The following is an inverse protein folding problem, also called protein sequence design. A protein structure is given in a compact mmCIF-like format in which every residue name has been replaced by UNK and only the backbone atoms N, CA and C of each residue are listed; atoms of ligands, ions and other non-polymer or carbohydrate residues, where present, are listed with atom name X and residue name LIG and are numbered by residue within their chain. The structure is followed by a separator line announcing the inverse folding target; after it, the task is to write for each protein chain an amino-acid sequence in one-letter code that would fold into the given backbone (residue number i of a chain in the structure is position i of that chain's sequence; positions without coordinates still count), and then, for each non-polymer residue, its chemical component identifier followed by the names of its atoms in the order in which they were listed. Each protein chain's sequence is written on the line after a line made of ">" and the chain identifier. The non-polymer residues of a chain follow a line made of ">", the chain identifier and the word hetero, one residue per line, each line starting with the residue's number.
data_IF_714932517309
#
_entry.id   IF_714932517309
#
_cell.length_a   1.000
_cell.length_b   1.000
_cell.length_c   1.000
_cell.angle_alpha   90.00
_cell.angle_beta   90.00
_cell.angle_gamma   90.00
#
_symmetry.space_group_name_H-M   'P 1'
#
loop_
_entity.id
_entity.type
_entity.pdbx_description
1 polymer ?
#
# COMPACT_ATOMS: atom_id res chain seq x y z
N UNK A 1 -34.32 -14.89 -16.97
CA UNK A 1 -32.71 -14.78 -17.16
C UNK A 1 -32.30 -13.72 -16.69
N UNK A 2 -31.44 -13.95 -15.34
CA UNK A 2 -30.55 -13.07 -14.47
C UNK A 2 -29.27 -12.39 -15.73
N UNK A 3 -29.55 -10.88 -15.63
CA UNK A 3 -28.18 -10.47 -15.95
C UNK A 3 -27.73 -9.10 -14.95
N UNK A 4 -27.61 -9.07 -13.68
CA UNK A 4 -27.28 -7.81 -13.12
C UNK A 4 -25.80 -7.54 -13.51
N UNK A 5 -25.55 -6.67 -14.11
CA UNK A 5 -24.59 -5.93 -14.60
C UNK A 5 -23.82 -5.58 -13.07
N UNK A 6 -23.06 -6.50 -11.98
CA UNK A 6 -22.66 -5.40 -11.53
C UNK A 6 -21.27 -4.90 -12.16
N UNK A 7 -21.48 -4.05 -12.08
CA UNK A 7 -20.25 -2.40 -12.16
C UNK A 7 -19.25 -2.73 -10.81
N UNK A 8 -18.31 -3.86 -11.27
CA UNK A 8 -16.89 -3.93 -10.84
C UNK A 8 -15.98 -2.32 -10.51
N UNK A 9 -16.42 -1.99 -9.37
CA UNK A 9 -15.80 -0.62 -8.72
C UNK A 9 -14.47 -1.27 -8.83
N UNK A 10 -13.62 -0.52 -10.53
CA UNK A 10 -12.29 -0.45 -10.74
C UNK A 10 -12.02 0.76 -9.78
N UNK A 11 -11.64 -0.38 -8.66
CA UNK A 11 -10.68 1.06 -7.21
C UNK A 11 -9.15 1.05 -8.56
N UNK A 12 -9.58 2.95 -8.89
CA UNK A 12 -8.71 3.04 -9.93
C UNK A 12 -7.33 2.74 -8.55
N UNK A 13 -6.63 1.66 -9.01
CA UNK A 13 -5.40 1.40 -7.99
C UNK A 13 -4.62 2.82 -7.98
N UNK A 14 -3.82 3.44 -6.98
CA UNK A 14 -4.03 4.62 -6.51
C UNK A 14 -2.54 4.48 -7.90
N UNK A 15 -2.17 5.13 -8.38
CA UNK A 15 -0.81 5.84 -9.73
C UNK A 15 0.29 5.72 -8.99
N UNK A 16 0.87 4.37 -9.01
CA UNK A 16 1.89 3.94 -8.61
C UNK A 16 3.67 4.68 -9.69
N UNK A 17 3.41 5.93 -9.69
CA UNK A 17 3.85 6.69 -10.00
C UNK A 17 5.01 7.21 -9.52
N UNK A 18 5.47 6.73 -8.45
CA UNK A 18 6.41 6.87 -7.39
C UNK A 18 7.91 7.06 -8.15
N UNK A 19 8.65 7.77 -7.68
CA UNK A 19 10.38 8.44 -8.46
C UNK A 19 10.99 6.96 -8.34
N UNK A 20 10.62 5.86 -6.87
CA UNK A 20 11.37 4.65 -7.06
C UNK A 20 10.53 3.89 -7.96
N UNK A 21 9.24 3.83 -8.54
CA UNK A 21 8.74 2.97 -9.53
C UNK A 21 9.36 3.47 -10.70
N UNK A 22 9.27 4.74 -11.48
CA UNK A 22 9.53 5.35 -12.23
C UNK A 22 11.16 5.05 -12.47
N UNK A 23 11.77 5.11 -11.46
CA UNK A 23 13.56 4.65 -11.47
C UNK A 23 13.80 3.20 -11.75
N UNK A 24 12.67 2.44 -10.92
CA UNK A 24 12.20 0.22 -11.75
C UNK A 24 11.88 0.48 -12.94
N UNK A 25 11.15 1.21 -13.90
CA UNK A 25 10.67 1.65 -15.00
C UNK A 25 11.63 1.77 -15.87
N UNK A 26 12.63 3.06 -15.67
CA UNK A 26 13.49 2.99 -16.28
C UNK A 26 14.81 1.47 -16.71
N UNK A 27 15.38 1.14 -15.50
CA UNK A 27 15.87 -0.02 -15.52
C UNK A 27 15.31 -0.88 -16.02
N UNK A 28 14.27 -1.64 -16.45
CA UNK A 28 13.59 -2.44 -16.99
C UNK A 28 13.35 -2.29 -18.29
N UNK A 29 12.90 -1.40 -18.35
CA UNK A 29 12.63 -0.56 -20.06
C UNK A 29 11.18 -0.57 -20.19
N UNK A 30 10.21 -0.33 -19.34
CA UNK A 30 9.06 -0.53 -18.73
C UNK A 30 8.15 1.12 -19.64
N UNK A 31 7.90 0.61 -20.81
CA UNK A 31 7.04 2.63 -21.15
C UNK A 31 6.03 2.73 -20.51
N UNK A 32 5.42 4.68 -20.30
CA UNK A 32 4.45 4.82 -19.06
C UNK A 32 3.31 4.52 -19.76
N UNK A 33 2.98 3.88 -21.33
CA UNK A 33 1.55 3.17 -21.57
C UNK A 33 1.77 1.51 -21.18
N UNK A 34 2.61 0.81 -20.91
CA UNK A 34 2.31 -0.61 -20.03
C UNK A 34 2.22 -0.30 -18.80
N UNK A 35 3.21 0.89 -18.43
CA UNK A 35 2.72 0.87 -16.20
C UNK A 35 1.16 1.49 -16.20
N UNK A 36 0.75 2.42 -16.91
CA UNK A 36 -0.73 2.93 -16.69
C UNK A 36 -1.56 1.94 -17.82
N UNK A 37 -1.37 1.29 -18.39
CA UNK A 37 -2.46 0.23 -19.11
C UNK A 37 -2.46 -1.29 -17.76
N UNK A 38 -1.41 -1.37 -16.56
CA UNK A 38 -1.19 -2.69 -15.97
C UNK A 38 -0.69 -3.80 -16.97
N UNK A 39 -0.21 -3.10 -17.68
CA UNK A 39 0.27 -4.86 -19.18
C UNK A 39 2.04 -4.94 -19.33
N UNK A 40 1.87 -5.95 -19.35
CA UNK A 40 3.60 -6.35 -19.81
C UNK A 40 3.58 -7.48 -20.61
N UNK A 41 4.24 -8.09 -21.26
CA UNK A 41 4.66 -8.95 -21.96
C UNK A 41 4.76 -10.36 -20.85
N UNK A 42 4.80 -11.53 -21.22
CA UNK A 42 5.00 -12.53 -19.79
C UNK A 42 6.22 -12.42 -19.69
N UNK A 43 7.33 -12.73 -20.42
CA UNK A 43 8.47 -11.88 -20.11
C UNK A 43 9.46 -10.94 -18.84
N UNK A 44 8.49 -10.39 -18.82
CA UNK A 44 8.51 -9.01 -18.18
C UNK A 44 7.39 -8.83 -17.14
N UNK A 45 6.45 -9.58 -16.50
CA UNK A 45 5.86 -9.49 -15.43
C UNK A 45 6.32 -9.77 -14.47
N UNK A 46 7.32 -10.34 -13.73
CA UNK A 46 8.17 -10.23 -12.79
C UNK A 46 8.86 -9.15 -12.29
N UNK A 47 9.50 -8.62 -12.69
CA UNK A 47 10.21 -7.24 -12.90
C UNK A 47 9.38 -6.10 -12.84
N UNK A 48 8.14 -6.27 -13.38
CA UNK A 48 7.20 -5.14 -13.91
C UNK A 48 6.40 -5.27 -12.01
N UNK A 49 5.71 -6.54 -11.68
CA UNK A 49 5.64 -6.92 -10.40
C UNK A 49 6.37 -6.18 -9.03
N UNK A 50 7.64 -6.70 -9.30
CA UNK A 50 8.67 -6.36 -8.23
C UNK A 50 8.79 -4.67 -8.53
N UNK A 51 8.59 -3.80 -9.61
CA UNK A 51 9.09 -2.49 -9.85
C UNK A 51 7.30 -1.85 -9.01
N UNK A 52 6.47 -2.33 -9.35
CA UNK A 52 4.99 -1.77 -8.89
C UNK A 52 4.90 -2.16 -7.08
N UNK A 53 4.90 -3.37 -6.90
CA UNK A 53 4.95 -3.74 -5.75
C UNK A 53 5.91 -3.06 -4.68
N UNK A 54 6.98 -2.26 -5.18
CA UNK A 54 8.14 -2.38 -4.62
C UNK A 54 7.71 -0.10 -4.22
N UNK A 55 7.42 0.00 -5.58
CA UNK A 55 6.52 1.93 -5.10
C UNK A 55 5.62 1.95 -3.87
N UNK A 56 4.26 0.97 -4.40
CA UNK A 56 3.10 0.82 -3.04
C UNK A 56 3.88 0.61 -1.85
N UNK A 57 5.22 -0.64 -2.07
CA UNK A 57 5.28 -0.73 -0.17
C UNK A 57 6.07 0.87 0.15
N UNK A 58 6.82 1.87 -0.57
CA UNK A 58 7.27 3.04 -0.27
C UNK A 58 6.24 3.57 0.07
N UNK A 59 5.15 3.72 -0.57
CA UNK A 59 4.16 4.73 -0.51
C UNK A 59 3.05 4.10 1.18
N UNK A 60 2.82 3.03 1.05
CA UNK A 60 2.78 2.06 2.54
C UNK A 60 3.76 2.96 3.11
N UNK A 61 4.78 2.84 3.40
CA UNK A 61 6.01 3.17 4.56
C UNK A 61 5.83 4.72 4.52
N UNK A 62 5.52 5.58 3.65
CA UNK A 62 4.97 6.68 4.39
C UNK A 62 3.98 7.07 4.52
N UNK A 63 2.60 6.54 4.11
CA UNK A 63 1.57 6.32 4.54
C UNK A 63 1.67 5.90 6.16
N UNK A 64 1.80 4.68 6.68
CA UNK A 64 2.90 4.45 7.91
C UNK A 64 3.05 5.51 8.71
N UNK A 65 3.85 6.26 8.16
CA UNK A 65 5.23 6.83 9.23
C UNK A 65 3.76 7.97 9.66
N UNK A 66 3.10 8.74 8.65
CA UNK A 66 2.24 10.00 8.31
C UNK A 66 1.15 9.46 9.31
N UNK A 67 0.52 8.11 9.60
CA UNK A 67 -0.32 7.65 10.41
C UNK A 67 0.12 7.41 11.94
N UNK A 68 1.19 6.74 11.93
CA UNK A 68 1.67 6.74 13.33
C UNK A 68 2.12 7.86 13.99
N UNK A 69 2.59 8.95 13.25
CA UNK A 69 2.72 10.69 13.98
C UNK A 69 1.29 10.92 14.35
N UNK A 70 0.05 10.77 13.09
CA UNK A 70 -1.35 11.47 13.45
C UNK A 70 -1.54 10.52 14.92
N UNK A 71 -1.39 9.46 14.93
CA UNK A 71 -1.91 8.81 15.98
C UNK A 71 -1.08 9.09 17.45
N UNK A 72 -0.04 10.42 17.38
CA UNK A 72 0.63 10.15 18.65
C UNK A 72 1.80 9.74 19.11
N UNK A 73 2.21 8.51 17.94
CA UNK A 73 2.88 7.09 18.60
C UNK A 73 4.45 7.12 17.25
N UNK A 74 5.62 7.43 17.70
CA UNK A 74 6.69 7.13 17.47
C UNK A 74 6.95 6.04 16.97
N UNK A 75 7.97 5.54 16.08
CA UNK A 75 8.52 4.53 14.81
C UNK A 75 9.07 3.53 16.45
N UNK A 76 9.66 3.99 17.42
CA UNK A 76 10.36 3.15 18.66
C UNK A 76 9.37 2.57 18.94
N UNK A 77 7.75 3.75 19.87
CA UNK A 77 6.43 2.51 20.95
C UNK A 77 6.32 1.88 19.57
N UNK A 78 6.00 2.11 18.27
CA UNK A 78 5.28 1.17 17.69
C UNK A 78 5.92 -0.70 17.67
N UNK A 79 7.44 -0.08 17.14
CA UNK A 79 8.30 -1.26 17.52
C UNK A 79 8.34 -2.15 18.37
N UNK A 80 8.28 -1.32 19.50
CA UNK A 80 8.37 -1.97 21.18
C UNK A 80 7.24 -2.51 21.26
N UNK A 81 6.12 -2.18 20.86
CA UNK A 81 4.64 -2.67 21.07
C UNK A 81 4.23 -2.06 22.60
N UNK A 82 4.25 -0.58 22.52
CA UNK A 82 3.91 0.27 23.57
C UNK A 82 3.03 1.39 23.37
N UNK A 83 2.54 1.34 21.97
CA UNK A 83 1.17 1.88 21.44
C UNK A 83 0.02 1.61 22.76
N UNK A 84 -0.70 2.28 23.26
CA UNK A 84 -2.33 2.10 23.60
C UNK A 84 -3.10 1.47 22.55
N UNK A 85 -3.75 1.20 22.84
CA UNK A 85 -5.02 0.65 21.77
C UNK A 85 -6.13 1.62 21.11
N UNK A 86 -6.17 2.88 21.57
CA UNK A 86 -6.69 3.47 21.29
C UNK A 86 -5.91 4.34 19.99
N UNK A 87 -4.52 4.59 20.21
CA UNK A 87 -3.29 4.72 19.30
C UNK A 87 -3.12 3.97 17.99
N UNK A 88 -3.46 2.65 18.13
CA UNK A 88 -3.52 1.22 17.61
C UNK A 88 -4.95 1.56 16.70
N UNK A 89 -5.95 1.75 17.49
CA UNK A 89 -6.79 2.22 16.23
C UNK A 89 -7.24 3.55 15.13
N UNK A 90 -6.74 4.47 15.65
CA UNK A 90 -6.66 5.66 15.32
C UNK A 90 -5.38 5.42 14.15
N UNK A 91 -4.84 4.76 14.17
CA UNK A 91 -3.91 4.36 13.45
C UNK A 91 -4.26 2.89 12.28
N UNK A 92 -4.70 2.19 12.39
CA UNK A 92 -5.71 1.46 11.15
C UNK A 92 -6.82 2.40 10.80
N UNK A 93 -7.41 3.48 11.74
CA UNK A 93 -8.31 3.83 11.15
C UNK A 93 -7.76 4.98 9.68
N UNK A 94 -6.63 5.60 10.12
CA UNK A 94 -6.27 5.78 9.22
C UNK A 94 -5.32 5.62 7.87
N UNK A 95 -4.79 3.78 8.21
CA UNK A 95 -4.27 3.19 7.25
C UNK A 95 -5.90 3.05 5.99
N UNK A 96 -6.57 2.67 6.72
CA UNK A 96 -7.69 2.43 6.12
C UNK A 96 -8.22 3.13 5.31
N UNK A 97 -8.55 4.58 5.37
CA UNK A 97 -8.79 5.92 4.73
C UNK A 97 -7.85 6.16 3.56
N UNK A 98 -6.36 5.50 3.73
CA UNK A 98 -5.61 5.27 2.57
C UNK A 98 -5.59 3.86 1.61
N UNK A 99 -6.42 3.20 1.72
CA UNK A 99 -7.14 2.04 1.37
C UNK A 99 -6.37 1.00 1.42
N UNK A 100 -5.53 1.40 2.73
CA UNK A 100 -4.52 0.06 3.40
C UNK A 100 -5.35 -0.40 4.49
N UNK A 101 -5.61 -1.63 4.00
CA UNK A 101 -5.64 -2.90 5.41
C UNK A 101 -4.12 -3.37 6.15
N UNK A 102 -4.70 -3.19 7.05
CA UNK A 102 -3.48 -3.56 8.06
C UNK A 102 -4.46 -4.17 9.10
N UNK A 103 -3.68 -5.14 9.80
CA UNK A 103 -3.91 -6.17 11.01
C UNK A 103 -2.98 -5.12 12.20
N UNK A 104 -3.19 -4.78 13.75
CA UNK A 104 -2.44 -3.97 14.55
C UNK A 104 -2.46 -5.30 15.66
N UNK A 105 -1.34 -5.61 16.08
CA UNK A 105 -0.86 -6.43 17.13
C UNK A 105 -0.70 -5.52 18.16
N UNK A 106 -1.32 -6.17 19.47
CA UNK A 106 -1.14 -5.71 20.47
C UNK A 106 -0.02 -6.38 21.19
N UNK A 107 -0.29 -5.67 22.62
CA UNK A 107 1.43 -6.51 23.53
C UNK A 107 0.69 -7.73 24.18
N UNK A 108 -0.40 -8.22 24.49
CA UNK A 108 -0.67 -9.10 24.78
C UNK A 108 -1.16 -10.40 23.62
N UNK A 109 -0.64 -10.21 22.32
CA UNK A 109 -0.46 -11.34 21.21
C UNK A 109 -1.56 -11.46 20.52
N UNK A 110 -2.69 -10.74 21.21
CA UNK A 110 -4.04 -10.30 20.30
C UNK A 110 -3.58 -9.16 18.97
N UNK A 111 -4.43 -9.52 17.72
CA UNK A 111 -4.68 -8.71 16.84
C UNK A 111 -5.84 -8.06 16.76
N UNK A 112 -6.09 -6.81 16.15
CA UNK A 112 -7.76 -6.47 15.63
C UNK A 112 -7.34 -5.44 14.12
#
# INVERSE_FOLDING_TARGET
>A
MLSTLTATALHAEARNDTPQALACMKKYGFTPEQWRAYAVPAEKAEPYRLCRDSGGRTDAGKVKAACLAQAGVTAQQWKNMQASEAQGAAYKSCMAGHGIEVTVRRRNGTTF
#
